data_IF_990277264098
#
_entry.id   IF_990277264098
#
_cell.length_a   1.000
_cell.length_b   1.000
_cell.length_c   1.000
_cell.angle_alpha   90.00
_cell.angle_beta   90.00
_cell.angle_gamma   90.00
#
_symmetry.space_group_name_H-M   'P 1'
#
loop_
_entity.id
_entity.type
_entity.pdbx_description
1 polymer ?
#
# COMPACT_ATOMS: atom_id res chain seq x y z
N UNK A 1 -17.39 -9.21 10.74
CA UNK A 1 -16.96 -8.77 9.29
C UNK A 1 -16.79 -7.73 8.82
N UNK A 2 -16.14 -7.48 8.07
CA UNK A 2 -15.69 -6.64 7.60
C UNK A 2 -15.88 -5.94 5.95
N UNK A 3 -16.82 -5.32 6.22
CA UNK A 3 -17.74 -4.39 5.56
C UNK A 3 -16.65 -3.71 4.47
N UNK A 4 -16.59 -4.27 3.62
CA UNK A 4 -15.24 -3.67 1.93
C UNK A 4 -16.99 -2.85 1.48
N UNK A 5 -17.30 -2.15 1.98
CA UNK A 5 -17.89 -1.07 0.99
C UNK A 5 -17.08 -0.44 0.12
N UNK A 6 -16.96 -1.30 -0.80
CA UNK A 6 -16.31 -0.89 -2.37
C UNK A 6 -17.55 0.35 -2.88
N UNK A 7 -16.98 1.68 -2.82
CA UNK A 7 -18.08 2.82 -3.30
C UNK A 7 -17.22 2.66 -4.66
N UNK A 8 -18.55 2.31 -5.53
CA UNK A 8 -17.63 1.93 -7.22
C UNK A 8 -17.69 3.30 -7.84
N UNK A 9 -17.63 4.04 -7.33
CA UNK A 9 -17.13 5.93 -7.61
C UNK A 9 -15.85 6.40 -7.62
N UNK A 10 -14.79 5.04 -6.62
CA UNK A 10 -13.46 5.33 -6.54
C UNK A 10 -12.60 5.08 -7.28
N UNK A 11 -11.87 6.04 -8.11
CA UNK A 11 -11.00 5.88 -8.95
C UNK A 11 -10.03 4.55 -8.62
N UNK A 12 -9.64 3.73 -10.07
CA UNK A 12 -8.91 3.04 -9.63
C UNK A 12 -7.64 3.35 -8.53
N UNK A 13 -6.89 2.09 -8.18
CA UNK A 13 -5.27 2.38 -7.52
C UNK A 13 -4.62 2.72 -8.25
N UNK A 14 -3.86 3.53 -8.43
CA UNK A 14 -3.10 3.81 -9.35
C UNK A 14 -1.81 3.58 -9.34
N UNK A 15 -0.60 3.37 -10.17
CA UNK A 15 0.52 2.54 -10.60
C UNK A 15 1.35 3.32 -9.17
N UNK A 16 1.73 4.24 -8.65
CA UNK A 16 1.73 4.91 -7.76
C UNK A 16 1.02 4.19 -6.37
N UNK A 17 0.20 4.29 -6.48
CA UNK A 17 -0.37 3.32 -4.99
C UNK A 17 -0.36 2.02 -5.00
N UNK A 18 -0.23 1.35 -6.19
CA UNK A 18 0.22 -0.18 -5.78
C UNK A 18 1.90 0.07 -5.56
N UNK A 19 3.06 1.05 -5.58
CA UNK A 19 4.11 0.85 -5.40
C UNK A 19 3.89 0.63 -3.69
N UNK A 20 3.06 2.10 -3.15
CA UNK A 20 2.97 1.77 -2.03
C UNK A 20 3.00 0.91 -1.09
N UNK A 21 1.80 -0.01 -1.86
CA UNK A 21 1.15 -0.81 -1.21
C UNK A 21 2.00 -2.45 -1.02
N UNK A 22 2.97 -2.78 -1.99
CA UNK A 22 4.05 -3.29 -1.86
C UNK A 22 4.79 -2.73 -1.01
N UNK A 23 5.16 -1.59 -0.53
CA UNK A 23 6.27 -1.31 0.47
C UNK A 23 5.84 -1.59 1.72
N UNK A 24 4.56 -1.43 1.63
CA UNK A 24 3.31 -1.81 3.26
C UNK A 24 3.54 -3.41 3.46
N UNK A 25 3.11 -4.00 2.42
CA UNK A 25 3.24 -5.46 2.20
C UNK A 25 4.74 -5.83 2.68
N UNK A 26 5.67 -5.34 2.19
CA UNK A 26 7.34 -5.65 2.70
C UNK A 26 7.29 -4.87 4.40
N UNK A 27 6.63 -4.21 4.72
CA UNK A 27 6.71 -3.64 6.36
C UNK A 27 7.24 -2.22 6.50
N UNK A 28 7.42 -1.61 5.42
CA UNK A 28 7.90 -0.41 5.39
C UNK A 28 7.54 0.73 6.26
N UNK A 29 7.93 1.41 6.64
CA UNK A 29 7.63 2.30 7.53
C UNK A 29 7.36 3.51 6.44
N UNK A 30 6.41 4.99 6.73
CA UNK A 30 5.95 5.86 6.06
C UNK A 30 7.07 6.71 5.51
N UNK A 31 8.49 7.12 6.44
CA UNK A 31 9.68 7.26 6.26
C UNK A 31 10.70 6.40 4.95
N UNK A 32 10.93 5.16 5.31
CA UNK A 32 11.06 4.23 4.17
C UNK A 32 10.69 3.94 3.32
N UNK A 33 9.10 4.28 2.78
CA UNK A 33 8.48 4.56 1.92
C UNK A 33 8.89 6.17 1.14
N UNK A 34 8.49 6.93 2.02
CA UNK A 34 9.10 8.64 1.30
C UNK A 34 10.37 8.26 0.91
N UNK A 35 11.14 7.72 1.40
CA UNK A 35 13.21 7.53 0.86
C UNK A 35 13.00 6.98 -0.69
N UNK A 36 12.54 5.69 -0.61
CA UNK A 36 12.32 4.46 -1.74
C UNK A 36 11.47 5.16 -2.90
N UNK A 37 10.72 5.88 -2.38
CA UNK A 37 9.78 6.74 -3.56
C UNK A 37 9.96 8.00 -3.95
N UNK A 38 11.23 8.33 -3.10
CA UNK A 38 11.39 9.99 -3.78
C UNK A 38 10.78 10.59 -3.50
N UNK A 39 9.76 10.60 -2.34
CA UNK A 39 8.65 11.55 -1.45
C UNK A 39 8.61 11.92 -0.16
N UNK A 40 8.32 13.04 0.02
CA UNK A 40 8.03 13.19 1.66
C UNK A 40 7.64 12.61 2.41
N UNK A 41 7.63 12.19 3.65
CA UNK A 41 7.01 11.84 4.55
C UNK A 41 5.22 11.59 4.29
N UNK A 42 5.18 13.03 4.69
CA UNK A 42 3.88 13.72 4.38
C UNK A 42 2.84 12.88 3.68
N UNK A 43 3.91 12.84 1.93
CA UNK A 43 3.11 12.51 0.96
C UNK A 43 2.66 10.94 1.03
N UNK A 44 4.02 10.46 1.63
CA UNK A 44 3.45 8.67 1.75
C UNK A 44 2.73 8.37 2.41
N UNK A 45 2.53 9.23 3.93
CA UNK A 45 1.00 9.31 4.66
C UNK A 45 -0.22 9.34 3.97
N UNK A 46 -0.25 10.27 2.85
CA UNK A 46 -1.22 11.01 2.41
C UNK A 46 -1.94 9.68 1.51
N UNK A 47 -0.66 8.91 0.59
CA UNK A 47 -0.97 7.95 -0.36
C UNK A 47 -1.60 6.74 1.10
N UNK A 48 -1.53 6.43 2.29
CA UNK A 48 -1.66 5.52 2.89
C UNK A 48 -3.17 5.55 2.93
N UNK A 49 -3.23 7.33 3.38
CA UNK A 49 -5.00 7.99 3.88
C UNK A 49 -6.28 7.42 2.95
N UNK A 50 -5.41 7.81 1.64
CA UNK A 50 -6.61 7.54 0.53
C UNK A 50 -6.25 6.29 -0.08
N UNK A 51 -5.58 5.09 0.32
CA UNK A 51 -5.65 3.79 0.29
C UNK A 51 -6.37 2.83 1.14
N UNK A 52 -6.44 3.77 2.48
CA UNK A 52 -7.49 3.25 3.29
C UNK A 52 -9.00 3.28 3.16
N UNK A 53 -9.37 4.57 2.79
CA UNK A 53 -10.32 4.97 1.94
C UNK A 53 -11.10 4.17 0.78
N UNK A 54 -9.97 4.26 -0.18
CA UNK A 54 -10.25 2.68 -1.53
C UNK A 54 -10.36 2.17 -1.17
N UNK A 55 -9.86 1.02 -0.08
CA UNK A 55 -9.83 0.14 0.49
C UNK A 55 -11.04 -0.63 1.65
N UNK A 56 -11.55 0.54 2.30
CA UNK A 56 -12.46 0.66 3.15
C UNK A 56 -11.75 -0.19 4.33
N UNK A 57 -10.66 0.22 4.81
CA UNK A 57 -10.11 -0.36 6.22
C UNK A 57 -9.29 0.72 6.63
N UNK A 58 -9.42 0.34 8.19
CA UNK A 58 -9.54 1.53 9.12
C UNK A 58 -7.94 1.40 9.76
N UNK A 59 -6.78 0.56 9.23
CA UNK A 59 -5.47 0.42 9.83
C UNK A 59 -5.14 0.09 8.60
N UNK A 60 -3.49 1.02 8.55
CA UNK A 60 -2.66 1.10 7.63
C UNK A 60 -2.29 -0.44 7.19
N UNK A 61 -1.93 -1.26 8.26
CA UNK A 61 -1.33 -2.85 8.15
C UNK A 61 -2.37 -3.76 7.20
N UNK A 62 -3.91 -3.38 7.61
CA UNK A 62 -4.67 -3.87 6.50
C UNK A 62 -4.89 -3.66 5.13
N UNK A 63 -3.93 -2.86 4.50
CA UNK A 63 -4.32 -2.46 3.42
C UNK A 63 -3.45 -3.50 2.11
N UNK A 64 -2.09 -3.76 2.51
CA UNK A 64 -1.95 -4.85 1.88
C UNK A 64 -2.91 -6.31 1.80
N UNK A 65 -3.17 -6.79 2.98
CA UNK A 65 -4.54 -7.59 2.60
C UNK A 65 -5.95 -8.10 2.33
N UNK A 66 -6.74 -5.85 2.09
CA UNK A 66 -7.23 -5.48 1.57
C UNK A 66 -7.03 -5.37 0.15
N UNK A 67 -5.97 -4.80 -0.66
CA UNK A 67 -5.72 -4.94 -1.75
C UNK A 67 -5.55 -6.73 -2.19
N UNK A 68 -4.90 -7.48 -1.94
CA UNK A 68 -5.26 -8.70 -2.20
C UNK A 68 -6.02 -9.26 -2.39
N UNK A 69 -7.34 -8.97 -1.21
CA UNK A 69 -8.60 -9.49 -1.69
C UNK A 69 -9.63 -8.86 -2.11
N UNK A 70 -9.05 -7.29 -2.96
CA UNK A 70 -10.00 -6.94 -4.14
C UNK A 70 -9.47 -6.96 -5.67
N UNK A 71 -8.21 -7.36 -5.79
CA UNK A 71 -7.33 -7.31 -6.92
C UNK A 71 -7.05 -8.67 -7.14
N UNK A 72 -6.80 -9.90 -6.47
CA UNK A 72 -6.60 -11.12 -6.87
C UNK A 72 -4.73 -10.72 -6.88
N UNK A 73 -4.26 -9.63 -6.81
CA UNK A 73 -2.72 -9.43 -7.11
C UNK A 73 -2.37 -9.73 -5.17
N UNK A 74 -1.09 -10.69 -5.75
CA UNK A 74 0.25 -10.94 -4.38
C UNK A 74 1.04 -9.43 -4.41
N UNK A 75 0.58 -8.85 -3.48
CA UNK A 75 1.77 -7.95 -3.39
C UNK A 75 3.01 -7.90 -2.80
N UNK A 76 2.94 -9.38 -2.56
CA UNK A 76 4.72 -10.19 -1.97
C UNK A 76 5.20 -10.98 -2.93
N UNK A 77 4.61 -11.11 -4.53
CA UNK A 77 4.72 -11.75 -5.27
C UNK A 77 6.22 -11.40 -5.98
N UNK A 78 6.71 -12.53 -6.40
CA UNK A 78 8.41 -12.46 -7.18
C UNK A 78 8.57 -11.33 -7.76
N UNK A 79 7.80 -10.96 -8.71
CA UNK A 79 7.54 -9.50 -9.58
C UNK A 79 7.73 -8.33 -8.53
N UNK A 80 7.36 -8.11 -7.20
CA UNK A 80 7.28 -7.30 -6.74
C UNK A 80 8.31 -7.29 -5.41
N UNK A 81 9.41 -8.40 -5.43
CA UNK A 81 10.59 -8.65 -4.54
C UNK A 81 11.69 -7.04 -4.60
N UNK A 82 11.68 -6.32 -5.41
CA UNK A 82 12.41 -4.73 -5.03
C UNK A 82 11.56 -4.16 -3.98
N UNK A 83 10.59 -4.44 -3.46
CA UNK A 83 10.28 -3.83 -2.25
C UNK A 83 10.81 -4.58 -1.11
N UNK A 84 10.95 -6.05 -1.16
CA UNK A 84 11.90 -6.79 0.08
C UNK A 84 13.04 -6.60 -0.19
N UNK A 85 13.93 -6.18 -0.99
CA UNK A 85 15.18 -5.89 -1.23
C UNK A 85 15.59 -4.68 -0.36
N UNK A 86 14.75 -3.67 -0.52
CA UNK A 86 15.21 -2.36 0.18
C UNK A 86 14.66 -2.50 1.78
N UNK A 87 15.31 -3.33 2.53
CA UNK A 87 15.44 -3.38 4.06
C UNK A 87 16.89 -3.42 4.63
N UNK A 88 17.58 -2.44 3.95
CA UNK A 88 18.78 -2.19 4.11
C UNK A 88 17.73 0.09 4.48
N UNK A 89 18.04 -0.14 6.21
CA UNK A 89 19.09 -0.13 7.13
C UNK A 89 18.61 -0.43 8.64
N UNK A 90 18.70 -1.65 9.01
CA UNK A 90 18.87 -1.49 10.42
C UNK A 90 20.01 -1.34 11.35
#
# INVERSE_FOLDING_TARGET
MMELAIRRDQAPITERQREVVMLLAAGCSNEEVSERLGISPRTAKAHCDVLRQKLGVRRRRQIPIAYRLLTGEDPLSAEHQWALAARSRR
#
